data_IF_101719709448
#
_entry.id   IF_101719709448
#
_cell.length_a   1.000
_cell.length_b   1.000
_cell.length_c   1.000
_cell.angle_alpha   90.00
_cell.angle_beta   90.00
_cell.angle_gamma   90.00
#
_symmetry.space_group_name_H-M   'P 1'
#
loop_
_entity.id
_entity.type
_entity.pdbx_description
1 polymer ?
#
# COMPACT_ATOMS: atom_id res chain seq x y z
N UNK A 1 -28.51 36.72 -58.52
CA UNK A 1 -27.95 35.75 -58.13
C UNK A 1 -27.14 36.07 -56.46
N UNK A 2 -27.77 35.41 -55.62
CA UNK A 2 -27.90 35.48 -54.72
C UNK A 2 -26.58 33.94 -53.56
N UNK A 3 -25.56 33.94 -52.90
CA UNK A 3 -24.43 33.22 -52.94
C UNK A 3 -24.66 33.22 -51.53
N UNK A 4 -25.49 31.85 -50.96
CA UNK A 4 -25.32 31.14 -49.41
C UNK A 4 -24.26 31.18 -49.28
N UNK A 5 -23.69 31.62 -47.99
CA UNK A 5 -22.93 31.34 -47.25
C UNK A 5 -22.95 30.18 -46.22
N UNK A 6 -22.38 29.10 -46.19
CA UNK A 6 -22.51 28.01 -45.50
C UNK A 6 -21.47 28.23 -44.42
N UNK A 7 -21.56 28.62 -43.27
CA UNK A 7 -20.71 28.27 -41.63
C UNK A 7 -20.63 27.21 -41.24
N UNK A 8 -19.58 26.71 -41.63
CA UNK A 8 -19.04 25.35 -40.74
C UNK A 8 -18.87 25.63 -39.40
N UNK A 9 -19.50 25.42 -38.60
CA UNK A 9 -18.87 25.20 -36.95
C UNK A 9 -18.14 23.74 -36.62
N UNK A 10 -16.53 24.18 -36.56
CA UNK A 10 -15.84 23.68 -36.05
C UNK A 10 -15.81 22.92 -34.66
N UNK A 11 -16.57 22.14 -34.34
CA UNK A 11 -16.91 21.99 -32.36
C UNK A 11 -15.16 21.75 -32.16
N UNK A 12 -14.67 22.07 -31.08
CA UNK A 12 -13.25 21.68 -30.96
C UNK A 12 -13.89 21.25 -29.21
N UNK A 13 -13.57 19.81 -29.38
CA UNK A 13 -13.75 18.64 -28.24
C UNK A 13 -12.31 18.99 -27.49
N UNK A 14 -12.23 19.53 -26.39
CA UNK A 14 -11.11 19.61 -25.25
C UNK A 14 -10.86 18.50 -24.77
N UNK A 15 -9.84 17.61 -25.18
CA UNK A 15 -9.52 16.70 -24.85
C UNK A 15 -8.96 16.97 -23.14
N UNK A 16 -9.65 17.03 -22.38
CA UNK A 16 -9.17 16.78 -21.22
C UNK A 16 -8.01 15.66 -20.67
N UNK A 17 -7.03 15.60 -20.69
CA UNK A 17 -5.69 14.72 -20.19
C UNK A 17 -6.38 13.74 -18.52
N UNK A 18 -6.70 13.06 -18.83
CA UNK A 18 -6.40 12.71 -17.73
C UNK A 18 -4.90 11.83 -16.98
N UNK A 19 -4.67 12.89 -16.02
CA UNK A 19 -3.00 12.90 -15.67
C UNK A 19 -3.36 11.17 -14.84
N UNK A 20 -3.00 10.36 -15.32
CA UNK A 20 -2.71 8.74 -14.95
C UNK A 20 -1.54 9.34 -13.64
N UNK A 21 -2.08 8.79 -12.43
CA UNK A 21 -1.34 8.89 -11.37
C UNK A 21 -0.13 7.72 -11.24
N UNK A 22 1.17 7.93 -11.03
CA UNK A 22 2.32 7.14 -11.81
C UNK A 22 2.17 6.15 -10.54
N UNK A 23 2.17 5.08 -10.86
CA UNK A 23 2.42 3.84 -9.77
C UNK A 23 3.73 3.86 -8.89
N UNK A 24 3.87 3.82 -7.60
CA UNK A 24 4.95 3.78 -6.83
C UNK A 24 5.59 2.51 -6.67
N UNK A 25 6.73 2.19 -6.65
CA UNK A 25 7.34 0.89 -6.49
C UNK A 25 8.49 1.69 -5.05
N UNK A 26 8.93 0.57 -4.37
CA UNK A 26 10.11 0.82 -3.30
C UNK A 26 10.36 -0.52 -3.16
N UNK A 27 11.88 -0.71 -3.69
CA UNK A 27 12.60 -1.77 -3.05
C UNK A 27 13.58 -2.09 -2.22
N UNK A 28 13.91 -2.33 -1.44
CA UNK A 28 15.15 -3.06 -0.60
C UNK A 28 16.53 -4.06 -0.88
N UNK A 29 16.94 -3.65 -0.19
CA UNK A 29 18.35 -4.03 -0.30
C UNK A 29 18.94 -5.67 -0.55
N UNK A 30 17.74 -6.57 -0.27
CA UNK A 30 18.06 -7.80 -0.69
C UNK A 30 17.08 -7.98 -2.07
N UNK A 31 16.81 -7.31 -2.59
CA UNK A 31 15.80 -6.88 -4.49
C UNK A 31 14.30 -7.43 -4.23
N UNK A 32 13.92 -7.24 -2.79
CA UNK A 32 12.29 -7.38 -2.63
C UNK A 32 11.83 -5.95 -2.71
N UNK A 33 10.86 -5.77 -3.58
CA UNK A 33 9.84 -4.85 -3.24
C UNK A 33 8.57 -4.73 -3.47
N UNK A 34 8.14 -3.36 -3.18
CA UNK A 34 6.25 -3.58 -2.80
C UNK A 34 5.70 -2.07 -4.11
N UNK A 35 5.16 -2.47 -4.32
CA UNK A 35 4.34 -1.57 -5.58
C UNK A 35 2.88 -1.15 -5.29
N UNK A 36 2.12 -0.17 -5.60
CA UNK A 36 0.72 0.60 -5.59
C UNK A 36 0.62 1.69 -6.64
N UNK A 37 -0.77 1.29 -7.31
CA UNK A 37 -1.14 1.90 -8.14
C UNK A 37 -1.16 3.43 -8.35
N UNK A 38 -1.23 4.07 -6.96
CA UNK A 38 -1.49 5.46 -6.82
C UNK A 38 -1.21 6.00 -5.23
N UNK A 39 -0.58 7.29 -5.07
CA UNK A 39 -0.20 7.58 -3.66
C UNK A 39 -0.87 8.75 -2.99
N UNK A 40 -1.66 9.49 -3.87
CA UNK A 40 -2.97 10.47 -3.31
C UNK A 40 -4.18 9.40 -3.28
N UNK A 41 -4.70 9.82 -2.21
CA UNK A 41 -6.22 8.80 -2.26
C UNK A 41 -6.55 9.44 -0.86
N UNK A 42 -7.94 9.02 -1.16
CA UNK A 42 -9.04 9.98 -0.23
C UNK A 42 -9.17 8.48 1.21
N UNK A 43 -9.31 9.15 2.04
CA UNK A 43 -9.80 8.30 3.28
C UNK A 43 -10.33 7.33 3.43
N UNK A 44 -10.54 6.08 3.05
CA UNK A 44 -11.58 4.58 3.43
C UNK A 44 -11.21 3.95 2.06
N UNK A 45 -10.21 4.27 0.88
CA UNK A 45 -9.73 3.89 -0.63
C UNK A 45 -8.91 2.65 -0.11
N UNK A 46 -9.38 1.43 -0.02
CA UNK A 46 -7.91 0.76 -1.06
C UNK A 46 -7.24 0.32 -1.91
N UNK A 47 -6.26 0.13 -1.37
CA UNK A 47 -5.01 0.20 -2.10
C UNK A 47 -4.73 -1.16 -2.79
N UNK A 48 -4.53 -1.67 -3.89
CA UNK A 48 -4.09 -3.35 -3.88
C UNK A 48 -2.23 -2.90 -3.88
N UNK A 49 -1.78 -3.16 -3.44
CA UNK A 49 -0.38 -3.79 -2.84
C UNK A 49 0.25 -5.15 -3.38
N UNK A 50 1.54 -5.04 -4.72
CA UNK A 50 1.74 -6.27 -5.10
C UNK A 50 3.55 -6.47 -4.00
N UNK A 51 3.62 -7.17 -4.02
CA UNK A 51 5.14 -7.96 -3.53
C UNK A 51 5.25 -8.65 -4.16
N UNK A 52 6.97 -8.29 -4.60
CA UNK A 52 7.82 -9.39 -4.66
C UNK A 52 9.15 -10.18 -4.69
N UNK A 53 10.14 -10.68 -4.65
CA UNK A 53 11.29 -10.98 -4.38
C UNK A 53 11.59 -11.19 -2.91
N UNK A 54 10.53 -11.38 -2.12
CA UNK A 54 10.83 -11.81 -0.79
C UNK A 54 11.29 -12.93 -0.18
N UNK A 55 12.12 -13.20 0.58
CA UNK A 55 12.34 -14.48 1.00
C UNK A 55 11.32 -15.61 1.44
N UNK A 56 10.67 -16.22 1.00
CA UNK A 56 9.30 -17.26 1.51
C UNK A 56 9.82 -17.86 2.93
N UNK A 57 11.21 -17.72 3.55
CA UNK A 57 11.04 -18.37 4.67
C UNK A 57 11.19 -17.63 5.70
N UNK A 58 11.10 -16.20 4.97
CA UNK A 58 10.89 -15.42 6.21
C UNK A 58 9.15 -14.62 6.29
N UNK A 59 8.98 -14.89 7.29
CA UNK A 59 7.36 -14.30 8.00
C UNK A 59 7.42 -12.79 7.71
N UNK A 60 6.59 -12.08 6.95
CA UNK A 60 6.68 -10.49 7.29
C UNK A 60 4.79 -10.04 7.20
N UNK A 61 4.68 -8.72 8.17
CA UNK A 61 3.65 -8.58 8.02
C UNK A 61 3.46 -6.74 7.12
N UNK A 62 2.54 -7.13 6.10
CA UNK A 62 2.04 -6.01 5.04
C UNK A 62 1.43 -5.14 5.99
N UNK A 63 0.95 -3.92 6.23
CA UNK A 63 0.40 -2.73 6.93
C UNK A 63 0.40 -1.53 6.14
N UNK A 64 -0.63 -0.64 6.78
CA UNK A 64 -0.41 0.80 6.84
C UNK A 64 -0.47 1.02 8.05
N UNK A 65 0.70 2.38 8.45
CA UNK A 65 1.44 2.80 9.39
C UNK A 65 1.76 4.38 9.47
N UNK A 66 1.88 4.49 10.95
CA UNK A 66 2.98 5.96 10.60
C UNK A 66 4.32 5.70 10.37
N UNK A 67 5.32 6.41 9.84
CA UNK A 67 6.42 6.12 9.31
C UNK A 67 6.95 6.52 10.78
N UNK A 68 7.53 5.79 11.28
CA UNK A 68 8.79 5.99 12.51
C UNK A 68 9.74 6.78 12.04
N UNK A 69 10.60 6.96 13.54
CA UNK A 69 11.93 7.50 13.09
C UNK A 69 12.88 6.16 12.69
N UNK A 70 14.07 6.91 11.96
CA UNK A 70 15.16 5.92 11.48
C UNK A 70 15.66 5.14 12.06
N UNK A 71 15.38 3.73 11.73
CA UNK A 71 15.69 2.45 12.48
C UNK A 71 14.87 2.07 13.53
N UNK A 72 13.83 2.37 13.79
CA UNK A 72 12.55 2.19 14.52
C UNK A 72 11.53 1.76 13.12
N UNK A 73 10.66 0.05 14.29
CA UNK A 73 10.05 -0.82 13.27
C UNK A 73 8.51 0.75 13.44
N UNK A 74 7.65 0.45 12.19
CA UNK A 74 6.68 1.00 11.77
C UNK A 74 5.60 0.44 13.12
N UNK A 75 5.20 1.86 13.41
CA UNK A 75 4.38 1.83 14.76
C UNK A 75 3.44 3.07 15.02
N UNK A 76 2.35 3.08 15.52
CA UNK A 76 1.26 2.56 15.51
C UNK A 76 0.78 1.99 14.18
N UNK A 77 0.34 0.79 13.48
CA UNK A 77 -0.38 0.44 12.42
C UNK A 77 -2.07 0.47 12.36
N UNK A 78 -2.68 0.72 11.38
CA UNK A 78 -4.45 0.48 10.90
C UNK A 78 -4.14 -0.99 10.77
N UNK A 79 -5.76 -1.18 11.32
CA UNK A 79 -6.23 -2.47 11.54
C UNK A 79 -5.92 -3.21 12.59
N UNK A 80 -5.08 -2.70 13.59
CA UNK A 80 -4.52 -3.16 14.77
C UNK A 80 -4.31 -4.87 14.52
N UNK A 81 -4.07 -5.39 15.82
CA UNK A 81 -3.85 -7.18 15.85
C UNK A 81 -5.41 -7.74 15.87
N UNK A 82 -5.30 -8.21 14.55
CA UNK A 82 -6.38 -9.03 13.93
C UNK A 82 -5.94 -10.26 14.54
N UNK A 83 -7.27 -10.77 15.69
CA UNK A 83 -6.47 -11.93 16.27
C UNK A 83 -6.89 -13.08 15.57
N UNK A 84 -7.59 -12.44 14.21
CA UNK A 84 -8.11 -13.58 12.86
C UNK A 84 -6.93 -13.56 12.17
N UNK A 85 -5.48 -12.78 12.45
CA UNK A 85 -4.57 -12.74 11.19
C UNK A 85 -4.57 -12.37 9.93
N UNK A 86 -6.07 -11.59 9.60
CA UNK A 86 -6.06 -10.73 8.53
C UNK A 86 -7.56 -9.96 8.74
N UNK A 87 -7.07 -8.65 8.46
CA UNK A 87 -7.87 -7.59 8.18
C UNK A 87 -7.51 -6.68 7.16
N UNK A 88 -8.32 -6.03 6.89
CA UNK A 88 -8.76 -4.87 5.75
C UNK A 88 -7.31 -4.17 5.59
N UNK A 89 -6.50 -4.09 6.72
CA UNK A 89 -5.22 -3.07 6.72
C UNK A 89 -3.95 -3.58 7.24
N UNK A 90 -4.10 -5.00 7.34
CA UNK A 90 -2.97 -5.35 7.70
C UNK A 90 -2.77 -7.12 7.70
N UNK A 91 -1.54 -7.72 6.56
CA UNK A 91 -1.81 -9.08 6.94
C UNK A 91 -0.43 -9.72 7.15
N UNK A 92 -0.70 -10.92 8.09
CA UNK A 92 0.70 -11.62 8.40
C UNK A 92 0.92 -12.69 6.71
N UNK A 93 2.05 -12.54 6.56
CA UNK A 93 2.30 -13.48 5.01
C UNK A 93 3.62 -14.10 5.71
N UNK A 94 3.49 -15.55 5.22
CA UNK A 94 4.45 -16.40 6.09
C UNK A 94 4.13 -17.68 5.20
N UNK A 95 5.10 -18.53 4.88
CA UNK A 95 4.94 -19.83 3.85
C UNK A 95 5.26 -21.13 5.01
N UNK A 96 6.38 -20.57 6.13
CA UNK A 96 6.27 -21.69 7.37
C UNK A 96 5.92 -20.87 8.88
N UNK A 97 4.40 -20.64 8.73
CA UNK A 97 4.35 -20.20 9.95
C UNK A 97 4.08 -21.08 11.26
N UNK A 98 4.72 -20.56 12.73
CA UNK A 98 4.61 -21.47 13.83
C UNK A 98 3.03 -22.40 13.65
N UNK A 99 3.03 -23.58 14.52
CA UNK A 99 1.61 -24.55 14.58
C UNK A 99 0.93 -23.38 14.90
N UNK A 100 0.75 -22.35 15.80
CA UNK A 100 -0.43 -21.58 16.83
C UNK A 100 -0.50 -20.51 15.42
N UNK A 101 -0.16 -20.41 14.74
CA UNK A 101 -0.68 -19.60 13.67
C UNK A 101 -1.14 -20.12 12.67
N UNK A 102 -1.63 -21.42 12.42
CA UNK A 102 -2.36 -21.81 11.64
C UNK A 102 -3.81 -21.26 11.09
N UNK A 103 -4.11 -21.02 9.47
CA UNK A 103 -4.81 -20.18 9.38
C UNK A 103 -5.09 -18.62 9.95
N UNK A 104 -3.63 -18.32 10.26
CA UNK A 104 -3.81 -16.74 10.47
C UNK A 104 -2.66 -15.92 9.73
N UNK A 105 -2.05 -17.02 8.50
CA UNK A 105 -1.37 -16.38 7.63
C UNK A 105 -1.88 -16.33 6.51
N UNK A 106 -1.33 -15.82 5.20
CA UNK A 106 -1.21 -16.07 3.94
C UNK A 106 -0.08 -16.34 3.80
N UNK A 107 0.24 -17.31 2.42
CA UNK A 107 1.07 -17.89 1.70
C UNK A 107 1.98 -17.10 0.89
N UNK A 108 3.08 -16.90 0.42
CA UNK A 108 3.74 -16.30 -0.16
C UNK A 108 3.27 -17.15 -1.67
N UNK A 109 2.77 -16.72 -2.28
CA UNK A 109 3.31 -16.91 -4.23
C UNK A 109 4.30 -17.44 -4.63
N UNK A 110 5.29 -18.27 -5.40
CA UNK A 110 5.92 -18.88 -5.61
C UNK A 110 7.22 -17.34 -6.04
N UNK A 111 8.26 -17.26 -6.11
CA UNK A 111 9.70 -15.86 -5.98
C UNK A 111 8.68 -14.85 -4.71
N UNK A 112 8.94 -15.22 -3.77
CA UNK A 112 8.33 -14.40 -2.53
C UNK A 112 7.39 -13.11 -2.98
N UNK A 113 6.12 -13.55 -3.93
CA UNK A 113 5.35 -12.48 -4.12
C UNK A 113 3.77 -12.72 -3.36
N UNK A 114 2.99 -11.38 -3.19
CA UNK A 114 1.74 -11.00 -2.78
C UNK A 114 1.15 -10.67 -3.14
N UNK A 115 -0.38 -10.70 -3.31
CA UNK A 115 -1.09 -9.64 -3.68
C UNK A 115 -2.11 -9.17 -2.70
N UNK A 116 -2.63 -8.17 -2.04
CA UNK A 116 -3.15 -7.73 -0.79
C UNK A 116 -3.99 -6.59 -1.10
N UNK A 117 -4.81 -6.16 -0.60
CA UNK A 117 -5.87 -4.92 -0.74
C UNK A 117 -5.44 -4.32 1.04
N UNK A 118 -5.25 -2.82 0.81
CA UNK A 118 -4.83 -2.25 2.19
C UNK A 118 -5.73 -1.26 2.01
N UNK A 119 -6.47 -0.88 3.19
CA UNK A 119 -7.36 0.06 3.73
C UNK A 119 -6.77 1.21 4.16
N UNK A 120 -6.88 1.96 3.45
CA UNK A 120 -6.31 3.66 3.89
C UNK A 120 -7.19 4.35 4.87
N UNK A 121 -6.52 4.08 5.73
CA UNK A 121 -7.51 4.89 7.14
C UNK A 121 -6.77 6.68 7.24
N UNK A 122 -7.65 7.72 7.17
CA UNK A 122 -7.07 9.03 7.86
C UNK A 122 -6.57 8.94 9.40
N UNK A 123 -7.20 7.98 10.07
CA UNK A 123 -7.05 7.99 11.62
C UNK A 123 -6.13 6.87 11.93
N UNK A 124 -4.86 6.65 12.25
CA UNK A 124 -4.42 5.27 13.03
C UNK A 124 -4.55 5.68 14.62
N UNK A 125 -5.25 5.12 15.40
CA UNK A 125 -5.30 5.57 16.89
C UNK A 125 -5.36 6.87 17.09
N UNK A 126 -4.12 7.77 17.62
CA UNK A 126 -4.21 9.16 17.58
C UNK A 126 -4.01 9.52 16.83
N UNK A 127 -3.11 9.26 15.89
CA UNK A 127 -2.34 10.17 14.56
C UNK A 127 -3.01 10.25 13.88
N UNK A 128 -3.60 11.67 13.27
CA UNK A 128 -4.07 11.85 11.78
C UNK A 128 -3.11 12.11 10.42
N UNK A 129 -2.99 10.90 9.83
CA UNK A 129 -1.97 10.87 8.35
C UNK A 129 -2.21 12.17 7.63
N UNK A 130 -3.14 12.60 7.27
CA UNK A 130 -3.25 14.00 6.93
C UNK A 130 -2.48 15.06 7.55
N UNK A 131 -1.88 14.88 8.56
CA UNK A 131 -0.81 15.67 9.64
C UNK A 131 0.37 14.98 9.88
N UNK A 132 0.21 13.69 9.47
CA UNK A 132 1.82 13.33 10.25
C UNK A 132 1.95 12.12 8.70
N UNK A 133 3.31 11.57 8.71
CA UNK A 133 4.13 10.94 7.47
C UNK A 133 2.76 9.26 8.11
N UNK A 134 2.26 8.68 7.01
CA UNK A 134 1.70 7.20 7.08
C UNK A 134 2.64 6.72 5.44
N UNK A 135 2.55 5.27 5.78
CA UNK A 135 3.11 4.60 4.46
C UNK A 135 2.06 3.24 4.42
N UNK A 136 2.02 2.79 3.94
CA UNK A 136 2.18 1.10 3.21
C UNK A 136 3.57 0.78 3.32
N UNK A 137 3.02 -0.39 4.90
CA UNK A 137 4.83 -0.84 5.16
C UNK A 137 4.94 -2.37 4.89
N UNK A 138 5.82 -2.82 4.79
CA UNK A 138 6.21 -4.28 4.95
C UNK A 138 7.40 -3.95 5.71
N UNK A 139 7.56 -5.39 6.54
CA UNK A 139 8.41 -5.38 8.02
C UNK A 139 8.42 -6.36 8.17
N UNK A 140 9.30 -7.11 8.68
CA UNK A 140 9.67 -8.55 9.80
C UNK A 140 8.54 -9.04 10.19
N UNK A 141 8.36 -10.47 10.44
CA UNK A 141 6.84 -10.64 11.63
C UNK A 141 7.75 -10.54 12.65
N UNK A 142 6.73 -10.61 14.13
CA UNK A 142 7.19 -10.71 15.55
C UNK A 142 8.32 -11.41 16.32
N UNK A 143 8.25 -12.84 14.59
CA UNK A 143 9.61 -13.97 15.55
C UNK A 143 10.81 -13.25 15.06
N UNK A 144 11.12 -11.91 14.35
CA UNK A 144 12.25 -11.32 14.32
C UNK A 144 11.51 -9.79 14.32
N UNK A 145 11.40 -9.83 15.49
CA UNK A 145 11.73 -8.22 15.80
C UNK A 145 12.33 -7.08 15.81
N UNK A 146 13.66 -7.53 15.80
CA UNK A 146 14.83 -6.70 15.77
C UNK A 146 15.32 -6.81 13.99
N UNK A 147 14.96 -7.46 13.07
CA UNK A 147 14.99 -7.53 11.81
C UNK A 147 14.70 -6.65 11.38
N UNK A 148 15.25 -5.50 10.58
CA UNK A 148 14.97 -4.31 9.67
C UNK A 148 15.28 -4.18 8.21
N UNK A 149 15.64 -5.87 7.68
CA UNK A 149 16.01 -5.64 6.31
C UNK A 149 14.78 -5.77 5.53
N UNK A 150 13.67 -6.26 6.20
CA UNK A 150 12.29 -6.15 5.21
C UNK A 150 11.82 -4.83 5.18
N UNK A 151 12.25 -3.69 5.71
CA UNK A 151 11.36 -2.47 5.91
C UNK A 151 11.59 -1.91 4.96
N UNK A 152 10.35 -2.04 4.07
CA UNK A 152 9.97 -0.96 3.01
C UNK A 152 8.26 -0.12 3.15
N UNK A 153 8.73 1.12 2.99
CA UNK A 153 7.73 2.16 2.89
C UNK A 153 7.27 3.12 1.98
N UNK A 154 5.87 2.85 1.10
CA UNK A 154 5.31 3.79 0.39
C UNK A 154 4.35 4.96 0.69
N UNK A 155 5.14 5.90 1.15
CA UNK A 155 4.08 7.36 1.58
C UNK A 155 3.12 7.12 1.18
N UNK A 156 1.91 7.62 1.61
CA UNK A 156 1.09 7.85 1.59
C UNK A 156 0.06 9.24 1.44
N UNK A 157 0.03 10.25 0.71
CA UNK A 157 -0.97 11.09 1.18
C UNK A 157 -2.97 11.22 0.65
N UNK A 158 -3.17 11.10 2.40
CA UNK A 158 -4.44 11.40 2.34
C UNK A 158 -5.12 12.64 2.22
N UNK A 159 -5.78 12.60 0.92
CA UNK A 159 -6.62 13.72 0.75
C UNK A 159 -8.12 13.62 1.42
N UNK A 160 -8.55 15.15 1.39
CA UNK A 160 -9.64 15.70 2.08
C UNK A 160 -10.80 14.59 0.87
N UNK A 161 -11.36 14.06 1.51
CA UNK A 161 -13.09 14.07 0.60
C UNK A 161 -14.07 15.24 0.18
N UNK A 162 -13.62 16.08 -1.17
CA UNK A 162 -14.34 16.74 -1.54
C UNK A 162 -15.64 16.88 -1.24
#
# INVERSE_FOLDING_TARGET
>A
MRRAITLFLISVFAINPAYAQAASTVKGSYGQSISVAKVNVAAGTSLTVTGRGFDETVGIYLAYCVIPAKGKAPSPCGGGVNKAGMGEASYWISSNPPPYAAGLTDEFLPGGRFTHPVKISAQIGKFDCRKVRCAITVRSDHLRTGDRSNDLFIPITVTRNK
#
